data_IF_559237949328
#
_entry.id   IF_559237949328
#
_cell.length_a   1.000
_cell.length_b   1.000
_cell.length_c   1.000
_cell.angle_alpha   90.00
_cell.angle_beta   90.00
_cell.angle_gamma   90.00
#
_symmetry.space_group_name_H-M   'P 1'
#
loop_
_entity.id
_entity.type
_entity.pdbx_description
1 polymer ?
#
# COMPACT_ATOMS: atom_id res chain seq x y z
N UNK A 1 2.66 1.89 22.29
CA UNK A 1 3.42 1.57 20.96
C UNK A 1 4.15 3.20 20.50
N UNK A 2 4.48 2.55 19.07
CA UNK A 2 5.31 3.87 18.77
C UNK A 2 4.49 4.24 17.55
N UNK A 3 3.86 4.82 17.02
CA UNK A 3 3.56 4.80 15.72
C UNK A 3 4.97 5.31 14.70
N UNK A 4 4.56 4.22 13.76
CA UNK A 4 5.86 4.39 12.53
C UNK A 4 5.23 5.12 11.68
N UNK A 5 4.03 5.79 11.27
CA UNK A 5 3.44 7.08 10.53
C UNK A 5 2.81 7.98 11.57
N UNK A 6 3.17 8.60 11.22
CA UNK A 6 2.13 9.88 12.14
C UNK A 6 1.98 10.84 10.55
N UNK A 7 0.88 11.10 10.82
CA UNK A 7 0.15 12.19 9.85
C UNK A 7 -0.66 13.77 10.42
N UNK A 8 -0.69 14.27 10.41
CA UNK A 8 -0.88 15.62 11.39
C UNK A 8 -1.51 16.95 9.96
N UNK A 9 -2.84 17.49 10.17
CA UNK A 9 -3.21 18.25 9.37
C UNK A 9 -2.94 18.41 7.69
N UNK A 10 -2.65 16.79 6.80
CA UNK A 10 -2.05 16.52 6.29
C UNK A 10 -3.33 17.27 5.05
N UNK A 11 -2.78 18.12 4.28
CA UNK A 11 -3.81 19.24 3.22
C UNK A 11 -2.74 18.87 1.89
N UNK A 12 -4.24 18.83 0.88
CA UNK A 12 -3.24 18.79 -0.75
C UNK A 12 -3.76 19.23 -1.67
N UNK A 13 -3.56 20.05 -2.58
CA UNK A 13 -4.37 20.48 -3.36
C UNK A 13 -3.55 20.48 -5.28
N UNK A 14 -4.91 19.99 -5.41
CA UNK A 14 -4.32 19.98 -7.28
C UNK A 14 -5.08 21.31 -7.99
N UNK A 15 -4.32 22.57 -8.35
CA UNK A 15 -5.26 23.60 -8.87
C UNK A 15 -5.74 24.20 -7.42
N UNK A 16 -7.66 24.25 -7.75
CA UNK A 16 -8.68 24.74 -7.09
C UNK A 16 -9.31 23.65 -6.46
N UNK A 17 -9.41 22.47 -6.57
CA UNK A 17 -9.46 21.14 -6.17
C UNK A 17 -8.62 20.80 -4.46
N UNK A 18 -9.61 20.39 -3.76
CA UNK A 18 -8.72 20.31 -2.56
C UNK A 18 -9.14 18.53 -2.50
N UNK A 19 -7.60 17.86 -2.81
CA UNK A 19 -8.17 16.47 -2.32
C UNK A 19 -7.88 16.10 -1.32
N UNK A 20 -7.06 16.14 -0.71
CA UNK A 20 -6.70 15.91 1.31
C UNK A 20 -7.79 17.26 2.11
N UNK A 21 -7.97 17.41 2.63
CA UNK A 21 -8.07 18.22 4.09
C UNK A 21 -8.50 17.79 5.52
N UNK A 22 -7.12 18.63 5.85
CA UNK A 22 -6.58 18.33 6.97
C UNK A 22 -7.04 16.29 7.87
N UNK A 23 -6.03 15.75 6.71
CA UNK A 23 -6.29 14.24 7.42
C UNK A 23 -5.15 14.14 8.80
N UNK A 24 -5.65 13.61 10.00
CA UNK A 24 -4.94 13.39 11.04
C UNK A 24 -4.88 11.43 10.96
N UNK A 25 -3.96 10.92 11.14
CA UNK A 25 -4.24 9.39 10.85
C UNK A 25 -2.10 8.70 12.02
N UNK A 26 -2.67 8.30 12.72
CA UNK A 26 -1.20 7.60 13.19
C UNK A 26 -1.65 5.79 12.65
N UNK A 27 -0.37 5.36 12.10
CA UNK A 27 -0.17 3.48 12.26
C UNK A 27 0.93 3.12 13.18
N UNK A 28 0.37 2.39 14.00
CA UNK A 28 1.75 1.70 14.79
C UNK A 28 2.11 0.78 13.87
N UNK A 29 3.35 -0.11 14.86
CA UNK A 29 4.25 -1.11 14.29
C UNK A 29 3.36 -2.26 14.27
N UNK A 30 3.65 -2.97 12.68
CA UNK A 30 2.68 -4.31 12.67
C UNK A 30 1.15 -3.92 12.31
N UNK A 31 0.69 -3.04 12.29
CA UNK A 31 -0.75 -2.43 12.24
C UNK A 31 -0.90 -2.78 10.75
N UNK A 32 -1.92 -3.40 10.25
CA UNK A 32 -2.85 -2.95 9.17
C UNK A 32 -3.98 -2.11 9.06
N UNK A 33 -3.57 -1.60 8.48
CA UNK A 33 -4.79 -0.21 8.11
C UNK A 33 -5.31 -0.44 6.90
N UNK A 34 -6.92 -0.39 6.78
CA UNK A 34 -7.30 -0.14 5.21
C UNK A 34 -7.94 0.60 5.21
N UNK A 35 -7.59 1.93 3.84
CA UNK A 35 -8.78 3.05 3.71
C UNK A 35 -9.38 2.49 3.14
N UNK A 36 -10.82 2.42 2.87
CA UNK A 36 -12.06 2.55 1.87
C UNK A 36 -12.76 3.81 1.93
N UNK A 37 -13.67 4.00 0.53
CA UNK A 37 -13.83 5.09 0.19
C UNK A 37 -14.64 5.22 -0.93
N UNK A 38 -15.29 6.05 -1.70
CA UNK A 38 -15.89 6.35 -3.18
C UNK A 38 -14.12 6.77 -3.86
N UNK A 39 -14.48 6.48 -5.04
CA UNK A 39 -13.55 6.88 -6.14
C UNK A 39 -13.74 8.37 -5.55
N UNK A 40 -12.53 8.71 -6.31
CA UNK A 40 -12.00 10.32 -6.16
C UNK A 40 -11.91 10.97 -4.14
N UNK A 41 -12.43 10.01 -3.70
CA UNK A 41 -12.21 10.58 -2.33
C UNK A 41 -10.72 11.05 -2.00
N UNK A 42 -9.62 10.37 -2.05
CA UNK A 42 -8.86 11.53 -1.85
C UNK A 42 -7.48 9.85 -0.99
N UNK A 43 -8.01 8.89 -1.08
CA UNK A 43 -7.45 7.28 -0.72
C UNK A 43 -5.80 7.43 -1.14
N UNK A 44 -5.71 6.93 -2.82
CA UNK A 44 -4.54 7.25 -3.36
C UNK A 44 -3.78 8.43 -3.08
N UNK A 45 -4.10 9.34 -2.93
CA UNK A 45 -3.27 10.95 -2.41
C UNK A 45 -2.88 10.56 -1.29
N UNK A 46 -3.81 10.21 -0.38
CA UNK A 46 -2.95 9.87 1.03
C UNK A 46 -1.74 9.02 0.68
N UNK A 47 -1.82 8.00 0.68
CA UNK A 47 -0.95 7.35 0.50
C UNK A 47 0.37 7.98 -0.43
N UNK A 48 0.29 7.95 -1.15
CA UNK A 48 1.43 9.00 -2.07
C UNK A 48 1.92 9.80 -1.73
N UNK A 49 1.20 10.95 -0.66
CA UNK A 49 1.84 11.60 0.31
C UNK A 49 3.17 11.16 1.00
N UNK A 50 3.06 9.79 1.93
CA UNK A 50 3.19 9.27 2.77
C UNK A 50 4.75 8.67 2.46
N UNK A 51 5.55 8.84 0.91
CA UNK A 51 6.27 8.13 0.74
C UNK A 51 7.17 9.57 -0.53
N UNK A 52 6.37 10.81 -0.22
CA UNK A 52 6.39 11.74 -1.55
C UNK A 52 6.42 11.79 -2.65
N UNK A 53 5.47 10.45 -2.84
CA UNK A 53 5.12 10.59 -4.59
C UNK A 53 4.02 12.00 -4.87
N UNK A 54 3.28 12.10 -3.80
CA UNK A 54 2.71 13.38 -4.21
C UNK A 54 3.26 13.98 -2.71
N UNK A 55 3.42 15.93 -3.26
CA UNK A 55 3.52 16.92 -2.14
C UNK A 55 2.37 16.88 -1.36
N UNK A 56 2.69 17.53 -0.38
CA UNK A 56 1.61 18.22 0.61
C UNK A 56 1.71 19.83 1.03
N UNK A 57 0.83 20.46 1.61
CA UNK A 57 0.72 21.57 1.80
C UNK A 57 1.25 22.42 2.96
N UNK A 58 2.02 22.89 2.84
CA UNK A 58 2.29 23.66 4.94
C UNK A 58 1.23 23.96 5.36
N UNK A 59 0.91 24.03 7.12
CA UNK A 59 1.61 23.37 7.63
C UNK A 59 1.35 21.92 7.91
N UNK A 60 1.31 21.12 7.20
CA UNK A 60 1.08 19.52 6.92
C UNK A 60 2.12 19.33 7.42
N UNK A 61 2.24 18.02 8.02
CA UNK A 61 3.01 16.85 8.98
C UNK A 61 2.99 15.52 8.21
N UNK A 62 4.55 15.02 8.07
CA UNK A 62 3.86 13.18 7.73
C UNK A 62 5.14 13.09 8.40
N UNK A 63 5.59 12.16 9.21
CA UNK A 63 6.44 11.59 9.69
C UNK A 63 6.53 9.50 9.42
N UNK A 64 7.56 9.17 8.99
CA UNK A 64 7.73 7.79 8.99
C UNK A 64 8.94 8.11 9.65
N UNK A 65 9.27 6.31 10.34
CA UNK A 65 9.63 5.96 11.85
C UNK A 65 10.84 7.05 11.99
N UNK A 66 9.86 8.47 12.76
CA UNK A 66 10.93 9.52 13.41
C UNK A 66 11.06 10.11 12.45
N UNK A 67 10.83 9.98 10.92
CA UNK A 67 11.67 10.99 10.06
C UNK A 67 10.69 12.06 9.11
N UNK A 68 10.66 13.07 9.14
CA UNK A 68 9.76 13.78 8.82
C UNK A 68 10.01 14.01 7.37
N UNK A 69 8.98 13.21 6.49
CA UNK A 69 8.72 13.54 4.58
C UNK A 69 8.98 14.60 4.17
N UNK A 70 9.94 14.99 3.67
CA UNK A 70 10.49 16.48 2.95
C UNK A 70 11.14 15.65 2.19
N UNK A 71 11.43 16.50 0.95
CA UNK A 71 12.36 16.70 -0.36
C UNK A 71 13.25 17.25 0.31
N UNK A 72 14.41 16.27 0.85
CA UNK A 72 15.61 16.59 1.39
C UNK A 72 16.69 15.57 1.09
N UNK A 73 17.67 15.53 1.56
CA UNK A 73 18.36 14.38 1.47
C UNK A 73 18.05 12.85 2.15
N UNK A 74 16.82 12.92 3.04
CA UNK A 74 16.20 12.06 3.80
C UNK A 74 15.16 11.46 3.36
N UNK A 75 14.75 12.11 1.87
CA UNK A 75 14.03 11.11 0.87
C UNK A 75 14.17 9.53 0.34
N UNK A 76 15.42 9.53 0.20
CA UNK A 76 15.97 8.34 -0.26
C UNK A 76 15.76 7.56 1.12
N UNK A 77 15.73 8.40 1.88
CA UNK A 77 16.35 7.15 3.20
C UNK A 77 14.34 6.49 3.56
N UNK A 78 13.56 7.25 3.53
CA UNK A 78 12.16 6.97 3.65
C UNK A 78 11.76 6.13 2.53
N UNK A 79 12.24 6.53 1.31
CA UNK A 79 11.41 5.43 0.68
C UNK A 79 12.19 4.32 0.36
N UNK A 80 13.59 4.25 1.59
CA UNK A 80 13.88 2.52 1.63
C UNK A 80 12.97 1.60 2.31
N UNK A 81 12.50 2.82 3.52
CA UNK A 81 11.68 1.84 4.69
C UNK A 81 9.93 1.89 4.45
N UNK A 82 10.12 2.35 2.94
CA UNK A 82 8.41 2.30 3.11
C UNK A 82 8.54 1.89 1.58
N UNK A 83 7.85 0.72 0.97
CA UNK A 83 7.49 -0.11 -0.26
C UNK A 83 6.38 0.13 -0.31
N UNK A 84 6.02 0.19 -1.89
CA UNK A 84 5.12 0.81 -2.30
C UNK A 84 4.38 0.07 -3.63
N UNK A 85 3.17 -0.56 -3.94
CA UNK A 85 2.56 -1.88 -4.72
C UNK A 85 1.16 -0.83 -5.34
N UNK A 86 1.84 -0.99 -6.68
CA UNK A 86 0.62 0.15 -7.17
C UNK A 86 -0.66 -0.67 -7.71
N UNK A 87 -1.50 -0.29 -8.09
CA UNK A 87 -2.76 -0.52 -9.12
C UNK A 87 -1.81 -1.25 -10.59
N UNK A 88 -0.83 -0.57 -11.04
CA UNK A 88 -0.16 -0.83 -12.59
C UNK A 88 0.81 -1.39 -12.69
N UNK A 89 1.24 -2.37 -11.44
CA UNK A 89 2.28 -3.32 -11.64
C UNK A 89 3.63 -2.11 -11.69
N UNK A 90 3.60 -2.06 -12.41
CA UNK A 90 4.63 -0.79 -12.61
C UNK A 90 6.11 -1.86 -12.62
N UNK A 91 5.84 -2.79 -13.24
CA UNK A 91 7.75 -3.44 -13.24
C UNK A 91 8.32 -2.97 -14.77
N UNK A 92 9.79 -3.25 -14.74
CA UNK A 92 9.89 -2.48 -15.42
C UNK A 92 10.45 -3.99 -16.51
N UNK A 93 9.51 -4.04 -18.32
CA UNK A 93 9.23 -4.49 -19.17
C UNK A 93 10.54 -5.04 -20.01
N UNK A 94 11.84 -4.36 -19.53
CA UNK A 94 13.09 -4.92 -20.29
C UNK A 94 14.07 -5.86 -19.01
N UNK A 95 13.11 -6.11 -18.29
CA UNK A 95 14.32 -6.94 -17.27
C UNK A 95 13.15 -8.01 -16.56
N UNK A 96 13.94 -8.83 -16.32
CA UNK A 96 13.43 -10.75 -16.02
C UNK A 96 12.47 -10.24 -14.78
N UNK A 97 11.37 -11.41 -14.63
CA UNK A 97 10.67 -11.55 -13.23
C UNK A 97 12.15 -10.98 -11.69
N UNK A 98 12.99 -11.83 -12.00
CA UNK A 98 14.28 -11.85 -10.28
C UNK A 98 14.71 -10.93 -10.94
N UNK A 99 15.35 -10.13 -12.32
CA UNK A 99 15.89 -8.93 -12.46
C UNK A 99 14.78 -7.46 -11.40
N UNK A 100 13.46 -7.40 -11.90
CA UNK A 100 12.36 -6.76 -11.75
C UNK A 100 12.92 -6.83 -9.92
N UNK A 101 13.19 -7.72 -9.36
CA UNK A 101 13.04 -7.95 -7.58
C UNK A 101 14.56 -7.57 -7.43
N UNK A 102 15.82 -7.92 -7.84
CA UNK A 102 16.68 -8.09 -7.29
C UNK A 102 17.48 -6.40 -7.55
N UNK A 103 16.88 -6.21 -8.66
CA UNK A 103 17.63 -4.32 -8.88
C UNK A 103 17.57 -3.50 -7.73
N UNK A 104 16.83 -3.21 -7.20
CA UNK A 104 16.71 -2.13 -6.02
C UNK A 104 17.76 -2.58 -4.85
N UNK A 105 17.67 -4.16 -4.16
CA UNK A 105 18.83 -4.54 -3.28
C UNK A 105 20.03 -4.04 -3.56
N UNK A 106 20.24 -4.46 -5.16
CA UNK A 106 21.87 -3.96 -5.43
C UNK A 106 21.87 -2.62 -6.01
N UNK A 107 21.06 -2.06 -6.40
CA UNK A 107 21.83 -0.85 -6.09
C UNK A 107 21.41 0.70 -5.22
N UNK A 108 21.07 0.21 -4.50
CA UNK A 108 20.56 1.46 -3.14
C UNK A 108 21.52 0.23 -2.12
N UNK A 109 21.57 -1.11 -1.40
CA UNK A 109 21.41 -1.45 -0.40
C UNK A 109 22.79 -2.28 -0.31
N UNK A 110 23.57 -2.05 -1.60
CA UNK A 110 24.48 -2.68 -2.26
C UNK A 110 25.08 -3.79 -1.81
N UNK A 111 23.90 -4.57 -2.10
CA UNK A 111 24.03 -6.19 -1.67
C UNK A 111 24.38 -6.40 -3.29
N UNK A 112 25.56 -7.68 -2.88
CA UNK A 112 26.05 -8.31 -4.01
C UNK A 112 25.03 -8.73 -4.86
N UNK A 113 25.57 -9.09 -6.36
CA UNK A 113 24.69 -9.72 -7.48
C UNK A 113 24.11 -11.17 -6.64
N UNK A 114 24.67 -12.54 -6.48
CA UNK A 114 24.47 -13.28 -5.74
C UNK A 114 23.47 -13.24 -4.97
N UNK A 115 23.61 -12.59 -3.80
CA UNK A 115 22.86 -11.82 -2.35
C UNK A 115 21.51 -11.67 -3.05
N UNK A 116 21.73 -10.91 -4.21
CA UNK A 116 20.25 -9.98 -3.96
C UNK A 116 19.20 -11.05 -4.81
N UNK A 117 20.22 -11.64 -6.04
CA UNK A 117 19.52 -12.53 -6.71
C UNK A 117 18.96 -13.81 -6.12
N UNK A 118 19.61 -14.70 -4.65
CA UNK A 118 18.91 -15.54 -3.83
C UNK A 118 17.97 -14.82 -3.02
N UNK A 119 18.02 -13.81 -2.73
CA UNK A 119 17.20 -12.95 -1.91
C UNK A 119 15.94 -12.89 -2.91
N UNK A 120 15.76 -12.59 -3.87
CA UNK A 120 14.88 -12.20 -4.99
C UNK A 120 14.05 -13.71 -5.18
N UNK A 121 15.06 -15.15 -5.41
CA UNK A 121 14.41 -16.01 -5.44
C UNK A 121 13.42 -16.16 -4.38
N UNK A 122 14.00 -16.51 -3.05
CA UNK A 122 13.26 -16.56 -1.91
C UNK A 122 11.71 -16.11 -1.60
N UNK A 123 12.24 -14.40 -2.24
CA UNK A 123 10.75 -13.82 -2.22
C UNK A 123 9.96 -14.30 -3.09
N UNK A 124 10.12 -14.12 -4.21
CA UNK A 124 9.27 -14.94 -5.19
C UNK A 124 8.63 -16.60 -4.98
N UNK A 125 9.34 -16.70 -4.80
CA UNK A 125 9.19 -18.39 -3.50
C UNK A 125 7.58 -18.28 -2.45
N UNK A 126 7.64 -17.19 -1.67
CA UNK A 126 7.02 -16.57 -0.78
C UNK A 126 5.69 -16.27 -1.23
N UNK A 127 5.67 -15.37 -2.35
CA UNK A 127 4.62 -15.05 -3.23
C UNK A 127 4.08 -16.22 -4.26
N UNK A 128 4.49 -17.13 -3.95
CA UNK A 128 4.15 -18.56 -5.02
C UNK A 128 4.40 -18.37 -6.32
N UNK A 129 5.69 -17.80 -6.95
CA UNK A 129 5.99 -17.36 -8.17
C UNK A 129 7.06 -17.54 -8.52
N UNK A 130 7.87 -18.84 -7.75
CA UNK A 130 9.42 -18.63 -8.46
C UNK A 130 9.69 -19.63 -9.59
N UNK A 131 9.11 -20.08 -10.04
CA UNK A 131 8.55 -20.57 -11.31
C UNK A 131 8.67 -20.15 -12.94
N UNK A 132 8.62 -18.38 -12.60
CA UNK A 132 8.07 -17.78 -13.76
C UNK A 132 9.58 -16.70 -13.24
N UNK A 133 10.53 -16.82 -12.42
CA UNK A 133 11.79 -16.01 -12.33
C UNK A 133 12.41 -15.31 -13.41
N UNK A 134 12.95 -16.50 -14.83
CA UNK A 134 13.71 -15.81 -16.05
C UNK A 134 12.60 -15.85 -16.99
N UNK A 135 11.28 -15.41 -16.54
CA UNK A 135 10.39 -14.79 -17.60
C UNK A 135 10.20 -13.30 -17.52
N UNK A 136 9.63 -12.82 -18.58
CA UNK A 136 9.38 -10.85 -18.81
C UNK A 136 8.05 -10.88 -18.50
N UNK A 137 7.78 -9.60 -18.03
CA UNK A 137 6.52 -9.24 -17.17
C UNK A 137 5.32 -9.50 -17.85
N UNK A 138 5.63 -9.03 -19.70
CA UNK A 138 4.55 -9.34 -20.48
C UNK A 138 4.00 -10.97 -20.75
N UNK A 139 4.34 -11.73 -20.01
CA UNK A 139 4.88 -13.11 -20.29
C UNK A 139 3.62 -13.67 -19.02
N UNK A 140 3.57 -12.35 -18.31
CA UNK A 140 2.78 -13.47 -17.07
C UNK A 140 1.65 -12.32 -17.03
N UNK A 141 0.36 -13.13 -16.39
CA UNK A 141 -0.91 -12.98 -16.04
C UNK A 141 -1.01 -11.68 -14.87
N UNK A 142 -1.90 -10.91 -15.14
CA UNK A 142 -2.24 -9.62 -14.42
C UNK A 142 -1.69 -9.78 -12.90
N UNK A 143 -2.37 -11.41 -12.03
CA UNK A 143 -2.29 -11.56 -11.00
C UNK A 143 -0.86 -12.14 -10.45
N UNK A 144 -0.13 -12.77 -11.34
CA UNK A 144 1.35 -12.67 -11.73
C UNK A 144 2.21 -11.40 -11.39
N UNK A 145 1.73 -10.96 -11.94
CA UNK A 145 2.53 -8.89 -12.59
C UNK A 145 2.52 -8.43 -10.98
N UNK A 146 1.49 -8.30 -9.88
CA UNK A 146 0.89 -7.83 -9.01
C UNK A 146 1.74 -8.75 -8.00
N UNK A 147 2.08 -10.48 -7.88
CA UNK A 147 2.84 -10.99 -6.82
C UNK A 147 4.00 -10.45 -7.03
N UNK A 148 4.76 -9.83 -8.80
CA UNK A 148 6.24 -9.41 -8.65
C UNK A 148 6.27 -8.32 -8.34
N UNK A 149 5.13 -7.71 -8.22
CA UNK A 149 5.23 -6.10 -7.94
C UNK A 149 5.18 -5.82 -6.10
N UNK A 150 4.79 -7.02 -5.91
CA UNK A 150 4.68 -7.12 -3.87
C UNK A 150 5.94 -7.68 -3.80
N UNK A 151 6.60 -8.83 -4.41
CA UNK A 151 7.92 -9.35 -4.23
C UNK A 151 8.54 -8.14 -4.11
N UNK A 152 9.02 -7.31 -5.24
CA UNK A 152 9.93 -6.08 -5.54
C UNK A 152 9.61 -5.29 -4.21
N UNK A 153 8.22 -4.70 -4.28
CA UNK A 153 8.56 -3.58 -2.76
C UNK A 153 8.88 -4.55 -1.23
N UNK A 154 8.99 -5.73 -1.27
CA UNK A 154 9.13 -6.59 -0.06
C UNK A 154 11.12 -6.61 0.23
N UNK A 155 11.45 -6.82 -0.97
CA UNK A 155 13.30 -7.05 -1.53
C UNK A 155 14.26 -6.01 -0.92
N UNK A 156 13.08 -4.69 -0.51
CA UNK A 156 14.48 -3.87 0.39
C UNK A 156 13.97 -4.00 1.52
N UNK A 157 13.28 -4.49 1.97
CA UNK A 157 13.03 -5.20 3.32
C UNK A 157 12.35 -3.85 4.23
N UNK A 158 11.11 -3.40 3.82
CA UNK A 158 10.86 -1.60 4.64
C UNK A 158 10.01 -2.04 5.71
N UNK A 159 9.77 -1.11 6.35
CA UNK A 159 9.20 -0.89 8.04
C UNK A 159 7.81 -0.86 7.32
N UNK A 160 6.87 -0.33 6.40
CA UNK A 160 5.76 -0.21 6.06
C UNK A 160 5.75 -0.56 4.45
N UNK A 161 4.50 -1.45 4.31
CA UNK A 161 4.07 -1.45 2.82
C UNK A 161 2.82 -0.68 2.41
N UNK A 162 2.86 0.31 1.41
CA UNK A 162 1.89 0.69 1.04
C UNK A 162 1.25 0.31 -0.14
N UNK A 163 -0.23 -0.24 -0.21
CA UNK A 163 -1.22 -0.88 -1.28
C UNK A 163 -2.08 0.41 -2.36
N UNK A 164 -1.88 0.36 -3.36
CA UNK A 164 -2.29 1.55 -4.00
C UNK A 164 -3.66 0.91 -4.91
N UNK A 165 -4.78 0.16 -4.22
CA UNK A 165 -6.09 -0.43 -5.06
C UNK A 165 -5.24 -2.09 -5.77
N UNK A 166 -4.58 -2.80 -5.30
CA UNK A 166 -3.71 -3.82 -5.81
C UNK A 166 -4.40 -4.40 -6.50
N UNK A 167 -5.82 -4.89 -6.43
CA UNK A 167 -6.25 -5.57 -7.37
C UNK A 167 -7.45 -5.19 -8.42
N UNK A 168 -7.78 -4.00 -8.79
CA UNK A 168 -8.16 -3.40 -9.37
C UNK A 168 -8.13 -3.53 -10.64
N UNK A 169 -7.36 -3.85 -11.22
CA UNK A 169 -6.38 -3.97 -12.51
C UNK A 169 -6.56 -4.97 -13.15
N UNK A 170 -6.92 -6.24 -11.96
CA UNK A 170 -6.76 -8.13 -12.20
C UNK A 170 -8.36 -8.33 -12.20
N UNK A 171 -8.05 -9.61 -12.97
CA UNK A 171 -9.35 -10.47 -13.64
C UNK A 171 -9.92 -10.91 -12.19
N UNK A 172 -11.22 -10.91 -12.19
CA UNK A 172 -12.11 -11.72 -10.65
C UNK A 172 -10.94 -12.80 -10.32
N UNK A 173 -11.31 -13.71 -11.11
CA UNK A 173 -10.34 -14.94 -10.97
C UNK A 173 -9.14 -15.18 -10.34
N UNK A 174 -8.30 -14.08 -10.86
CA UNK A 174 -6.93 -13.64 -10.06
C UNK A 174 -6.93 -12.85 -9.05
N UNK A 175 -7.77 -12.12 -8.18
CA UNK A 175 -8.00 -11.22 -7.08
C UNK A 175 -7.72 -11.96 -5.91
N UNK A 176 -8.09 -13.28 -5.99
CA UNK A 176 -8.11 -13.84 -4.77
C UNK A 176 -6.79 -14.67 -4.39
N UNK A 177 -5.69 -14.72 -5.58
CA UNK A 177 -4.06 -15.19 -5.19
C UNK A 177 -3.44 -13.78 -5.27
N UNK A 178 -3.82 -12.97 -5.39
CA UNK A 178 -3.10 -11.45 -5.01
C UNK A 178 -3.85 -11.43 -3.43
N UNK A 179 -4.98 -11.20 -2.92
CA UNK A 179 -5.41 -11.49 -1.55
C UNK A 179 -4.57 -12.51 -0.89
N UNK A 180 -4.40 -13.74 -1.01
CA UNK A 180 -4.03 -14.42 -0.12
C UNK A 180 -2.59 -13.83 0.03
N UNK A 181 -1.41 -13.62 -0.74
CA UNK A 181 -0.29 -13.50 -0.30
C UNK A 181 -0.59 -11.84 0.80
N UNK A 182 -1.60 -11.54 0.42
CA UNK A 182 -1.48 -10.18 1.08
C UNK A 182 -1.92 -10.51 2.70
N UNK A 183 -2.60 -11.65 2.86
CA UNK A 183 -3.33 -12.12 4.50
C UNK A 183 -2.43 -12.20 5.01
N UNK A 184 -0.90 -13.26 4.25
CA UNK A 184 0.14 -13.82 4.81
C UNK A 184 0.98 -12.94 5.50
N UNK A 185 1.20 -11.38 4.60
CA UNK A 185 2.04 -10.42 5.11
C UNK A 185 1.54 -10.01 5.97
N UNK A 186 0.28 -9.59 6.31
CA UNK A 186 -0.46 -9.12 7.80
C UNK A 186 -0.25 -10.10 8.84
N UNK A 187 -0.37 -11.54 8.69
CA UNK A 187 -0.13 -12.12 10.01
C UNK A 187 1.62 -12.48 10.01
N UNK A 188 2.04 -12.06 8.92
CA UNK A 188 3.40 -11.96 9.59
C UNK A 188 3.96 -10.56 10.27
N UNK A 189 2.93 -10.04 10.81
CA UNK A 189 3.16 -8.64 11.22
C UNK A 189 4.01 -7.27 10.65
N UNK A 190 3.78 -7.80 9.25
CA UNK A 190 4.09 -6.35 8.34
C UNK A 190 3.41 -5.45 8.78
N UNK A 191 3.81 -4.35 8.51
CA UNK A 191 2.93 -2.90 8.71
C UNK A 191 2.60 -2.81 7.41
N UNK A 192 1.49 -2.31 7.40
CA UNK A 192 0.51 -1.98 6.02
C UNK A 192 -0.28 -0.89 6.28
N UNK A 193 -0.38 -0.33 4.68
CA UNK A 193 -1.64 0.85 4.77
C UNK A 193 -2.18 0.62 3.23
N UNK A 194 -3.41 -0.02 3.09
CA UNK A 194 -4.17 -0.67 2.05
C UNK A 194 -5.24 0.08 1.41
N UNK A 195 -5.14 0.83 0.76
CA UNK A 195 -6.04 1.25 -0.37
C UNK A 195 -7.04 0.07 -1.15
N UNK A 196 -8.49 -0.15 -0.52
CA UNK A 196 -9.00 -1.42 -1.50
C UNK A 196 -10.33 -1.03 -1.67
N UNK A 197 -11.25 -1.86 -2.65
CA UNK A 197 -12.66 -2.10 -2.80
C UNK A 197 -12.67 -3.55 -2.32
N UNK A 198 -12.06 -4.49 -1.73
CA UNK A 198 -12.31 -5.38 -1.28
C UNK A 198 -12.82 -5.20 0.21
N UNK A 199 -14.06 -5.44 0.37
CA UNK A 199 -14.37 -5.22 1.37
C UNK A 199 -14.19 -6.40 2.19
N UNK A 200 -14.77 -7.63 1.73
CA UNK A 200 -14.45 -8.66 2.59
C UNK A 200 -12.87 -9.10 3.03
N UNK A 201 -11.40 -8.73 2.32
CA UNK A 201 -10.53 -8.23 2.81
C UNK A 201 -10.24 -7.34 3.90
N UNK A 202 -10.27 -6.50 3.45
CA UNK A 202 -10.45 -5.40 4.87
C UNK A 202 -11.56 -5.91 6.21
N UNK A 203 -12.16 -6.69 5.85
CA UNK A 203 -13.02 -7.16 7.12
C UNK A 203 -12.73 -8.07 8.13
N UNK A 204 -12.04 -8.97 7.43
CA UNK A 204 -11.34 -9.61 7.56
C UNK A 204 -9.62 -9.59 8.36
N UNK A 205 -8.94 -8.77 7.43
CA UNK A 205 -7.43 -8.80 8.14
C UNK A 205 -7.05 -7.22 8.67
N UNK A 206 -8.08 -6.12 8.73
CA UNK A 206 -7.66 -5.15 9.06
C UNK A 206 -7.47 -5.05 10.71
N UNK A 207 -6.45 -3.93 11.39
CA UNK A 207 -6.49 -3.93 12.56
C UNK A 207 -7.85 -2.80 13.21
N UNK A 208 -7.95 -1.94 11.62
CA UNK A 208 -8.60 -0.72 11.54
C UNK A 208 -8.79 -0.01 10.04
N UNK A 209 -10.11 0.16 10.09
CA UNK A 209 -10.79 0.73 8.99
C UNK A 209 -10.88 1.88 8.64
N UNK A 210 -10.04 3.07 8.22
CA UNK A 210 -10.51 4.29 7.47
C UNK A 210 -11.44 4.74 6.94
N UNK A 211 -12.61 5.12 6.81
CA UNK A 211 -13.39 5.54 5.43
C UNK A 211 -13.27 7.12 5.48
N UNK A 212 -12.98 6.96 4.02
CA UNK A 212 -12.53 8.67 3.38
C UNK A 212 -14.25 8.79 2.44
N UNK A 213 -13.97 10.34 2.17
CA UNK A 213 -15.19 11.14 1.61
C UNK A 213 -14.55 12.35 1.44
N UNK A 214 -14.61 13.02 -0.23
CA UNK A 214 -14.19 14.31 -0.22
C UNK A 214 -13.15 14.64 1.02
N UNK A 215 -12.19 14.07 0.83
CA UNK A 215 -10.69 14.31 0.98
C UNK A 215 -10.96 14.21 2.41
N UNK A 216 -11.50 13.59 3.39
CA UNK A 216 -12.08 13.92 4.67
C UNK A 216 -11.77 12.09 5.34
N UNK A 217 -10.95 11.74 6.94
CA UNK A 217 -11.05 10.70 7.06
C UNK A 217 -12.83 10.96 7.73
N UNK A 218 -14.26 10.58 7.23
CA UNK A 218 -15.02 10.75 7.97
C UNK A 218 -15.32 9.47 9.90
N UNK A 219 -14.71 8.30 9.37
CA UNK A 219 -15.42 7.42 10.72
C UNK A 219 -13.35 6.81 10.21
N UNK A 220 -13.26 6.52 11.63
CA UNK A 220 -12.29 5.50 11.44
C UNK A 220 -12.56 4.53 12.86
N UNK A 221 -12.23 3.02 12.94
CA UNK A 221 -12.39 2.04 14.09
C UNK A 221 -12.10 0.53 13.39
N UNK A 222 -11.98 -0.14 14.32
CA UNK A 222 -12.46 -1.94 13.72
C UNK A 222 -12.88 -2.27 13.10
N UNK A 223 -13.09 -3.27 12.05
CA UNK A 223 -13.47 -3.54 11.43
C UNK A 223 -14.90 -3.76 11.74
N UNK A 224 -15.44 -4.25 13.14
CA UNK A 224 -16.75 -4.68 13.39
C UNK A 224 -17.40 -3.07 14.06
N UNK A 225 -16.91 -1.74 14.13
CA UNK A 225 -16.94 -0.54 14.33
C UNK A 225 -17.44 -0.10 12.83
N UNK A 226 -16.38 -0.47 11.40
CA UNK A 226 -16.98 0.49 10.36
C UNK A 226 -18.16 -0.55 9.70
N UNK A 227 -18.03 -1.96 9.88
CA UNK A 227 -18.65 -2.54 8.58
C UNK A 227 -20.06 -2.78 9.54
N UNK A 228 -20.48 -3.17 10.91
CA UNK A 228 -21.85 -3.51 11.13
C UNK A 228 -22.29 -2.52 12.31
N UNK A 229 -21.46 -1.32 12.64
CA UNK A 229 -21.67 -0.38 13.87
C UNK A 229 -21.49 0.75 13.11
N UNK A 230 -21.27 1.22 12.01
CA UNK A 230 -21.13 3.23 11.41
C UNK A 230 -21.90 3.55 12.07
N UNK A 231 -21.59 4.94 12.53
CA UNK A 231 -21.77 6.05 13.20
C UNK A 231 -22.36 7.02 12.41
N UNK A 232 -21.63 6.74 11.13
CA UNK A 232 -21.59 8.24 10.67
C UNK A 232 -22.89 7.84 9.96
N UNK A 233 -23.72 8.28 9.45
CA UNK A 233 -24.46 8.80 7.92
C UNK A 233 -24.11 7.89 6.59
N UNK A 234 -22.81 8.83 6.54
CA UNK A 234 -22.20 8.71 5.22
C UNK A 234 -21.63 7.40 5.13
N UNK A 235 -20.85 7.41 6.38
CA UNK A 235 -20.47 5.43 6.02
C UNK A 235 -21.61 4.31 6.00
N UNK A 236 -22.41 4.72 6.57
CA UNK A 236 -23.79 3.57 6.37
C UNK A 236 -23.99 3.94 5.30
N UNK A 237 -24.28 4.81 4.65
CA UNK A 237 -25.28 4.92 2.69
C UNK A 237 -24.18 4.21 1.93
N UNK A 238 -22.29 4.46 2.31
CA UNK A 238 -21.41 3.80 1.05
C UNK A 238 -21.79 2.82 1.33
N UNK A 239 -21.75 1.81 2.31
CA UNK A 239 -21.66 0.43 2.73
C UNK A 239 -22.73 -0.43 2.26
N UNK A 240 -23.95 0.18 2.75
CA UNK A 240 -25.45 -0.62 2.08
C UNK A 240 -25.23 -0.50 0.33
N UNK A 241 -24.53 0.22 0.12
CA UNK A 241 -24.15 0.30 -1.94
C UNK A 241 -23.36 -0.50 -2.08
N UNK A 242 -22.73 -0.35 -1.37
CA UNK A 242 -21.39 -1.93 -1.86
C UNK A 242 -21.65 -3.53 -1.40
N UNK A 243 -21.96 -3.44 -0.02
CA UNK A 243 -22.90 -4.72 0.22
C UNK A 243 -23.70 -5.23 -0.29
N UNK A 244 -24.96 -4.42 -0.62
CA UNK A 244 -26.33 -4.93 -1.42
C UNK A 244 -25.97 -5.54 -2.70
N UNK A 245 -24.66 -6.08 -3.47
CA UNK A 245 -24.33 -6.52 -4.83
C UNK A 245 -23.51 -7.99 -4.01
#
# INVERSE_FOLDING_TARGET
>A
MTAVISINHLSKRFGTFLALDEIDLNIETGEVVCVIGPSGSGKSTLIRCINLLESFEHPSTVIVDGTPVKKDKNLTSIRENVGMVFQSFNLFPHLTVCQNVSLAPMRVRKKTKDQAVAHALALLKQVGIESQADKYPDQLSGGQQQRVAIARALAMEPKVLLFDEPTSSLDPEMVGEVLDVMRQLAKSGVTMVVVTHEMGYAREVADRVAFMDNGKIIEIGTPSDIFDNAQEPRTRHFLSAILAH
#
